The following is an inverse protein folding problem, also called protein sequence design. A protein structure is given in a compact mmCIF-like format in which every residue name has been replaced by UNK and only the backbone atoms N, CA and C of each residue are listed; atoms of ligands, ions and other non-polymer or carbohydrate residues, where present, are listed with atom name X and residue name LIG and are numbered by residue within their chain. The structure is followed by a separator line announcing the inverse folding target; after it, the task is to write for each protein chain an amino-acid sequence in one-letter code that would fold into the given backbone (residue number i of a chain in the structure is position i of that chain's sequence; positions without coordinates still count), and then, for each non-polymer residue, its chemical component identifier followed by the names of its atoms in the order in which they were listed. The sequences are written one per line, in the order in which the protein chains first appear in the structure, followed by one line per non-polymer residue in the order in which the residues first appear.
data_IF_058209096390
#
_entry.id   IF_058209096390
#
_cell.length_a   1.000
_cell.length_b   1.000
_cell.length_c   1.000
_cell.angle_alpha   90.00
_cell.angle_beta   90.00
_cell.angle_gamma   90.00
#
_symmetry.space_group_name_H-M   'P 1'
#
loop_
_entity.id
_entity.type
_entity.pdbx_description
1 polymer ?
#
# COMPACT_ATOMS: atom_id res chain seq x y z
N UNK A 1 -14.81 29.08 -6.59
CA UNK A 1 -15.54 28.18 -5.24
C UNK A 1 -15.78 26.72 -6.11
N UNK A 2 -15.49 25.56 -5.72
CA UNK A 2 -16.17 24.26 -6.65
C UNK A 2 -16.87 24.04 -5.47
N UNK A 3 -18.03 23.73 -5.28
CA UNK A 3 -19.04 23.64 -4.27
C UNK A 3 -19.43 21.56 -5.05
N UNK A 4 -18.49 21.48 -4.10
CA UNK A 4 -18.68 19.64 -4.31
C UNK A 4 -20.02 19.37 -3.95
N UNK A 5 -21.30 19.52 -3.92
CA UNK A 5 -22.01 19.12 -3.36
C UNK A 5 -22.39 17.43 -3.78
N UNK A 6 -22.69 16.20 -3.34
CA UNK A 6 -23.11 15.60 -3.33
C UNK A 6 -21.95 14.01 -3.36
N UNK A 7 -21.17 14.66 -2.50
CA UNK A 7 -20.32 13.36 -1.89
C UNK A 7 -21.26 12.87 -0.78
N UNK A 8 -22.18 11.74 -0.80
CA UNK A 8 -23.41 11.09 -0.39
C UNK A 8 -21.82 10.07 0.50
N UNK A 9 -21.24 10.85 1.60
CA UNK A 9 -20.36 9.61 2.36
C UNK A 9 -21.50 8.84 2.83
N UNK A 10 -21.49 7.67 2.21
CA UNK A 10 -21.45 6.25 3.38
C UNK A 10 -20.99 6.73 4.35
N UNK A 11 -21.31 7.04 5.77
CA UNK A 11 -21.03 7.04 6.68
C UNK A 11 -21.60 5.14 7.34
N UNK A 12 -20.89 5.00 6.84
CA UNK A 12 -19.98 3.78 7.71
C UNK A 12 -19.30 4.04 9.06
N UNK A 13 -19.62 4.13 10.02
CA UNK A 13 -18.84 4.64 11.25
C UNK A 13 -17.50 3.85 11.21
N UNK A 14 -16.60 4.70 10.53
CA UNK A 14 -15.21 4.53 9.97
C UNK A 14 -14.77 5.03 11.54
N UNK A 15 -15.21 4.49 12.81
CA UNK A 15 -14.30 4.31 14.10
C UNK A 15 -13.41 3.44 14.16
N UNK A 16 -12.70 3.10 13.24
CA UNK A 16 -11.34 2.55 13.33
C UNK A 16 -10.10 4.09 13.88
N UNK A 17 -9.54 4.29 14.94
CA UNK A 17 -8.54 4.38 15.03
C UNK A 17 -7.28 4.53 14.21
N UNK A 18 -7.37 3.95 13.09
CA UNK A 18 -6.57 3.37 11.58
C UNK A 18 -6.61 4.27 10.42
N UNK A 19 -7.15 5.45 10.75
CA UNK A 19 -7.50 6.80 10.03
C UNK A 19 -6.22 6.91 9.54
N UNK A 20 -5.47 6.67 8.39
CA UNK A 20 -4.16 6.44 7.49
C UNK A 20 -4.26 7.04 6.33
N UNK A 21 -4.60 7.92 5.68
CA UNK A 21 -4.68 8.87 4.51
C UNK A 21 -3.26 8.33 3.71
N UNK A 22 -2.44 7.50 3.57
CA UNK A 22 -1.76 7.03 2.35
C UNK A 22 -2.42 7.21 1.18
N UNK A 23 -1.92 7.77 0.23
CA UNK A 23 -2.29 7.64 -1.32
C UNK A 23 -0.68 7.16 -1.68
N UNK A 24 -1.26 6.55 -2.94
CA UNK A 24 0.22 6.20 -4.03
C UNK A 24 -0.26 6.80 -5.67
N UNK A 25 0.88 7.23 -5.94
CA UNK A 25 0.49 7.79 -7.51
C UNK A 25 1.92 7.25 -8.01
N UNK A 26 1.42 6.55 -9.60
CA UNK A 26 2.96 6.09 -10.55
C UNK A 26 2.60 7.13 -11.40
N UNK A 27 3.34 7.58 -12.28
CA UNK A 27 3.45 8.22 -13.47
C UNK A 27 4.52 8.04 -14.05
N UNK A 28 4.51 7.49 -15.63
CA UNK A 28 5.35 7.66 -16.70
C UNK A 28 5.02 8.70 -17.81
N UNK A 29 6.27 9.57 -18.12
CA UNK A 29 5.78 10.56 -19.26
C UNK A 29 6.21 9.90 -20.35
N UNK A 30 5.89 10.77 -21.65
CA UNK A 30 6.01 10.32 -23.11
C UNK A 30 7.38 10.24 -23.42
N UNK A 31 8.34 10.37 -22.50
CA UNK A 31 9.67 10.67 -22.39
C UNK A 31 10.18 8.82 -21.86
N UNK A 32 9.59 8.79 -21.11
CA UNK A 32 9.68 7.29 -20.18
C UNK A 32 10.47 7.50 -18.57
N UNK A 33 10.20 8.72 -18.56
CA UNK A 33 10.84 8.80 -16.89
C UNK A 33 9.85 8.71 -16.42
N UNK A 34 9.79 7.91 -15.30
CA UNK A 34 8.96 6.96 -14.33
C UNK A 34 8.91 7.83 -12.56
N UNK A 35 7.93 7.21 -12.23
CA UNK A 35 8.15 8.10 -10.81
C UNK A 35 7.04 7.08 -10.12
N UNK A 36 7.02 6.47 -8.69
CA UNK A 36 6.63 6.07 -7.91
C UNK A 36 6.50 7.09 -6.14
N UNK A 37 5.36 7.31 -6.19
CA UNK A 37 5.32 7.88 -4.92
C UNK A 37 4.44 7.78 -3.79
N UNK A 38 4.67 7.30 -2.50
CA UNK A 38 3.89 6.80 -1.43
C UNK A 38 3.74 8.32 -0.53
N UNK A 39 2.99 9.08 -0.43
CA UNK A 39 3.11 10.44 0.99
C UNK A 39 1.83 9.84 1.52
N UNK A 40 2.40 10.02 2.53
CA UNK A 40 1.51 9.97 4.36
C UNK A 40 2.73 10.53 5.42
N UNK A 41 1.44 10.84 5.89
CA UNK A 41 1.95 11.06 7.59
C UNK A 41 1.73 12.84 7.35
N UNK A 42 2.26 13.47 8.43
CA UNK A 42 1.66 15.23 7.95
C UNK A 42 0.47 15.52 7.22
N UNK A 43 -0.26 15.03 7.84
CA UNK A 43 -2.52 15.26 8.05
C UNK A 43 -2.28 17.08 9.24
N UNK A 44 -3.36 17.25 8.44
CA UNK A 44 -3.88 18.92 8.89
C UNK A 44 -4.48 18.08 10.03
N UNK A 45 -4.81 17.26 10.32
CA UNK A 45 -5.92 16.62 11.77
C UNK A 45 -4.84 16.11 12.45
N UNK A 46 -3.79 15.41 12.13
CA UNK A 46 -2.98 15.05 13.21
C UNK A 46 -1.17 15.79 13.56
N UNK A 47 -0.99 17.05 12.56
CA UNK A 47 0.31 17.55 12.39
C UNK A 47 0.34 18.79 12.14
N UNK A 48 0.80 19.92 13.04
CA UNK A 48 1.10 21.25 13.22
C UNK A 48 1.37 21.38 11.63
N UNK A 49 0.76 22.58 11.04
CA UNK A 49 1.17 23.20 9.64
C UNK A 49 2.40 24.10 10.00
N UNK A 50 3.79 23.87 9.15
CA UNK A 50 4.73 24.53 9.30
C UNK A 50 4.61 26.21 8.30
N UNK A 51 4.34 27.10 9.56
CA UNK A 51 4.23 28.74 8.81
C UNK A 51 5.17 29.11 7.68
N UNK A 52 4.19 29.65 6.43
CA UNK A 52 4.84 29.83 5.44
C UNK A 52 5.37 28.96 4.09
N UNK A 53 5.80 27.72 4.86
CA UNK A 53 5.85 26.67 3.88
C UNK A 53 4.49 25.92 3.31
N UNK A 54 3.57 25.95 3.53
CA UNK A 54 2.22 25.78 3.34
C UNK A 54 2.05 24.17 3.19
N UNK A 55 2.96 23.35 4.21
CA UNK A 55 2.58 22.02 4.43
C UNK A 55 2.52 21.48 5.90
N UNK A 56 2.09 20.54 6.09
CA UNK A 56 2.35 20.01 7.78
C UNK A 56 3.36 19.21 7.91
N UNK A 57 3.89 18.82 8.76
CA UNK A 57 5.12 18.47 9.72
C UNK A 57 4.75 17.02 9.64
N UNK A 58 5.70 16.13 9.09
CA UNK A 58 5.49 14.95 9.28
C UNK A 58 5.69 14.05 10.34
N UNK A 59 4.86 13.03 10.33
CA UNK A 59 4.85 12.41 11.79
C UNK A 59 5.35 10.69 11.53
N UNK A 60 6.06 10.80 11.18
CA UNK A 60 6.67 9.61 11.06
C UNK A 60 7.96 9.04 12.28
N UNK A 61 8.40 10.45 12.90
CA UNK A 61 8.87 9.94 14.26
C UNK A 61 8.24 8.89 14.76
N UNK A 62 7.22 9.14 15.43
CA UNK A 62 6.03 8.07 16.23
C UNK A 62 6.87 6.96 15.61
N UNK A 63 7.27 6.31 14.51
CA UNK A 63 7.92 5.32 14.45
C UNK A 63 8.87 4.55 15.20
N UNK A 64 9.64 5.68 15.59
CA UNK A 64 10.89 5.15 16.53
C UNK A 64 10.57 4.60 17.64
N UNK A 65 11.58 3.63 18.30
CA UNK A 65 11.19 2.90 19.52
C UNK A 65 11.87 3.56 20.79
N UNK A 66 11.57 3.94 21.65
CA UNK A 66 11.86 4.19 22.98
C UNK A 66 13.00 3.59 23.69
N UNK A 67 13.05 2.21 23.33
CA UNK A 67 13.69 1.29 24.28
C UNK A 67 15.12 1.56 23.50
N UNK A 68 16.04 1.68 24.74
CA UNK A 68 17.99 1.66 23.86
C UNK A 68 18.24 0.57 23.42
N UNK A 69 19.40 0.83 22.49
CA UNK A 69 20.32 -0.33 21.93
C UNK A 69 19.12 -0.88 20.70
N UNK A 70 18.16 -0.44 20.03
CA UNK A 70 17.86 -1.61 19.02
C UNK A 70 18.09 -0.44 17.88
N UNK A 71 18.25 -0.96 16.43
CA UNK A 71 18.50 -0.78 15.39
C UNK A 71 17.28 1.14 15.11
N UNK A 72 16.43 0.81 15.82
CA UNK A 72 15.11 1.94 15.95
C UNK A 72 14.94 2.66 16.87
N UNK A 73 15.76 2.12 17.66
CA UNK A 73 15.75 3.68 18.97
C UNK A 73 15.88 4.92 18.31
N UNK A 74 14.95 6.19 18.98
CA UNK A 74 15.45 7.23 18.91
C UNK A 74 16.31 7.75 19.31
N UNK A 75 17.31 8.38 18.06
CA UNK A 75 18.69 8.88 18.15
C UNK A 75 18.93 9.76 17.27
N UNK A 76 19.46 10.97 17.42
CA UNK A 76 20.09 11.83 16.12
C UNK A 76 20.89 11.33 15.32
N UNK A 77 20.52 12.23 13.95
CA UNK A 77 20.91 12.09 12.78
C UNK A 77 20.29 10.70 12.24
N UNK A 78 19.65 9.42 12.77
CA UNK A 78 19.02 8.31 12.46
C UNK A 78 17.70 8.98 11.74
N UNK A 79 17.35 8.00 10.43
CA UNK A 79 15.73 8.05 9.92
C UNK A 79 14.75 6.92 10.71
N UNK A 80 13.86 7.26 11.06
CA UNK A 80 12.51 6.60 11.18
C UNK A 80 12.44 5.45 10.27
N UNK A 81 12.04 4.11 10.92
CA UNK A 81 11.36 3.16 9.82
C UNK A 81 9.90 4.01 9.10
N UNK A 82 9.69 3.26 8.04
CA UNK A 82 8.57 3.93 7.04
C UNK A 82 7.83 2.53 6.81
N UNK A 83 6.88 2.63 6.75
CA UNK A 83 5.45 1.77 5.57
C UNK A 83 5.34 2.13 4.48
N UNK A 84 6.14 2.90 4.02
CA UNK A 84 6.09 3.72 2.49
C UNK A 84 6.90 2.67 1.53
N UNK A 85 6.31 1.99 0.25
CA UNK A 85 6.76 1.43 -0.33
C UNK A 85 6.83 1.45 -1.97
N UNK A 86 6.93 3.03 -2.44
CA UNK A 86 6.87 3.48 -3.31
C UNK A 86 8.12 2.72 -4.20
N UNK A 87 7.60 1.72 -5.54
CA UNK A 87 8.60 0.66 -5.91
C UNK A 87 8.74 0.91 -7.20
N UNK A 88 10.01 0.96 -8.25
CA UNK A 88 10.89 0.86 -9.41
C UNK A 88 11.11 -0.42 -9.89
N UNK A 89 10.84 -1.33 -10.36
CA UNK A 89 11.37 -1.68 -11.61
C UNK A 89 11.67 -1.89 -12.70
N UNK A 90 13.22 -2.33 -13.35
CA UNK A 90 14.42 -2.18 -13.59
C UNK A 90 14.54 -3.71 -14.58
N UNK A 91 14.53 -3.72 -16.07
CA UNK A 91 14.88 -4.83 -16.46
C UNK A 91 16.02 -4.50 -17.61
N UNK A 92 16.80 -4.96 -17.41
CA UNK A 92 18.05 -4.36 -18.39
C UNK A 92 19.09 -2.88 -18.13
N UNK A 93 18.62 -2.16 -17.14
CA UNK A 93 19.08 -1.15 -16.13
C UNK A 93 17.86 -0.52 -16.88
N UNK A 94 16.75 -0.48 -17.47
CA UNK A 94 15.86 0.44 -17.60
C UNK A 94 14.55 0.10 -17.05
N UNK A 95 13.68 1.33 -16.29
CA UNK A 95 12.88 1.41 -15.88
C UNK A 95 11.42 1.02 -16.71
N UNK A 96 11.58 -0.18 -16.12
CA UNK A 96 10.11 -0.51 -16.98
C UNK A 96 8.61 -0.74 -16.01
N UNK A 97 8.65 -0.64 -15.07
CA UNK A 97 7.27 -0.78 -13.60
C UNK A 97 7.28 0.16 -12.57
N UNK A 98 6.13 1.15 -12.60
CA UNK A 98 6.38 1.30 -11.41
C UNK A 98 4.77 1.12 -10.82
N UNK A 99 5.18 0.78 -9.17
CA UNK A 99 3.83 0.44 -8.61
C UNK A 99 4.33 0.73 -7.52
N UNK A 100 2.62 0.51 -6.59
CA UNK A 100 3.06 1.00 -4.84
C UNK A 100 1.32 0.77 -4.86
N UNK A 101 0.67 0.41 -3.54
CA UNK A 101 -0.10 0.87 -2.60
C UNK A 101 -0.32 1.56 -1.30
N UNK A 102 -1.41 2.25 -0.66
CA UNK A 102 -1.48 2.45 0.80
C UNK A 102 -2.20 1.40 1.50
N UNK A 103 -1.63 1.11 2.35
CA UNK A 103 -2.36 0.12 3.56
C UNK A 103 -1.38 -0.04 4.91
N UNK A 104 -0.47 0.64 5.46
CA UNK A 104 0.78 0.24 6.79
C UNK A 104 1.30 -0.49 5.87
N UNK A 105 1.66 -1.33 7.28
CA UNK A 105 2.30 -2.37 7.59
C UNK A 105 2.34 -3.65 6.22
N UNK A 106 1.17 -3.69 5.46
CA UNK A 106 0.51 -4.40 4.53
C UNK A 106 1.32 -4.27 3.18
N UNK A 107 2.08 -2.81 3.22
CA UNK A 107 2.16 -2.57 1.65
C UNK A 107 2.79 -3.46 0.88
N UNK A 108 4.15 -3.93 1.39
CA UNK A 108 5.23 -4.58 0.98
C UNK A 108 4.49 -6.01 0.75
N UNK A 109 3.60 -6.76 1.46
CA UNK A 109 3.23 -7.79 1.12
C UNK A 109 2.08 -8.36 -0.11
N UNK A 110 1.55 -6.74 -0.48
CA UNK A 110 0.75 -6.79 -1.62
C UNK A 110 1.66 -6.42 -2.46
N UNK A 111 2.31 -5.75 -2.59
CA UNK A 111 2.93 -5.28 -3.72
C UNK A 111 4.36 -6.06 -4.50
N UNK A 112 4.39 -7.42 -3.30
CA UNK A 112 5.39 -8.53 -3.11
C UNK A 112 4.67 -9.60 -4.21
N UNK A 113 3.26 -9.97 -3.61
CA UNK A 113 2.03 -10.46 -4.56
C UNK A 113 1.88 -10.11 -5.56
N UNK A 114 1.79 -8.87 -5.93
CA UNK A 114 1.77 -8.24 -7.69
C UNK A 114 2.59 -8.49 -8.52
N UNK A 115 3.50 -8.09 -7.86
CA UNK A 115 4.71 -8.60 -8.78
C UNK A 115 5.43 -9.58 -9.21
N UNK A 116 5.32 -10.58 -8.03
CA UNK A 116 5.18 -12.04 -8.38
C UNK A 116 4.14 -12.31 -9.93
N UNK A 117 3.55 -11.89 -9.35
CA UNK A 117 2.13 -12.53 -10.34
C UNK A 117 2.30 -11.96 -11.94
N UNK A 118 3.00 -10.60 -11.93
CA UNK A 118 3.62 -9.92 -13.00
C UNK A 118 4.38 -10.72 -13.93
N UNK A 119 5.25 -10.53 -12.92
CA UNK A 119 6.98 -10.67 -14.00
C UNK A 119 6.95 -12.27 -13.63
N UNK A 120 6.48 -13.38 -13.01
CA UNK A 120 6.91 -13.97 -13.04
C UNK A 120 5.64 -15.47 -13.44
N UNK A 121 4.51 -15.25 -13.61
CA UNK A 121 3.53 -15.40 -13.63
C UNK A 121 2.65 -15.25 -15.25
N UNK A 122 3.44 -14.24 -15.72
CA UNK A 122 2.64 -13.52 -16.83
C UNK A 122 1.53 -12.48 -16.77
N UNK A 123 1.05 -12.80 -15.28
CA UNK A 123 -0.29 -11.72 -15.79
C UNK A 123 -0.02 -10.39 -16.44
N UNK A 124 -1.16 -9.98 -16.95
CA UNK A 124 -0.73 -8.77 -17.52
C UNK A 124 -1.35 -7.43 -15.87
N UNK A 125 -0.96 -6.61 -16.19
CA UNK A 125 -1.34 -4.92 -15.10
C UNK A 125 -2.40 -5.58 -14.39
N UNK A 126 -3.87 -5.64 -14.93
CA UNK A 126 -4.95 -5.37 -13.93
C UNK A 126 -5.40 -6.36 -13.71
N UNK A 127 -5.24 -7.84 -14.62
CA UNK A 127 -4.64 -9.42 -14.10
C UNK A 127 -4.42 -9.56 -12.79
N UNK A 128 -3.06 -9.05 -12.71
CA UNK A 128 -2.41 -9.56 -11.34
C UNK A 128 -2.65 -8.39 -9.98
N UNK A 129 -3.40 -7.01 -10.69
CA UNK A 129 -3.71 -6.30 -9.35
C UNK A 129 -5.35 -6.97 -9.07
N UNK A 130 -6.32 -7.50 -9.67
CA UNK A 130 -7.39 -8.09 -9.54
C UNK A 130 -7.36 -9.68 -8.39
N UNK A 131 -6.50 -10.08 -8.80
CA UNK A 131 -6.18 -11.11 -7.95
C UNK A 131 -6.51 -11.44 -6.30
N UNK A 132 -7.23 -12.25 -5.78
CA UNK A 132 -7.26 -11.91 -4.07
C UNK A 132 -5.60 -12.13 -3.96
N UNK A 133 -6.47 -11.11 -2.57
CA UNK A 133 -5.01 -10.36 -1.29
C UNK A 133 -4.95 -11.09 -0.18
N UNK A 134 -4.02 -11.34 0.42
CA UNK A 134 -3.87 -11.56 2.06
C UNK A 134 -2.79 -10.91 2.06
N UNK A 135 -2.62 -11.05 3.62
CA UNK A 135 -1.31 -10.73 4.38
C UNK A 135 -1.58 -11.20 5.87
N UNK A 136 -0.37 -11.01 6.56
CA UNK A 136 -0.20 -11.39 8.10
C UNK A 136 0.04 -10.12 8.86
N UNK A 137 -0.19 -10.06 10.18
CA UNK A 137 0.08 -9.32 11.31
C UNK A 137 1.39 -9.76 12.02
N UNK A 138 1.54 -10.97 11.82
CA UNK A 138 3.00 -11.59 12.34
C UNK A 138 4.19 -11.22 13.04
N UNK A 139 4.16 -9.89 12.46
CA UNK A 139 5.34 -9.03 12.69
C UNK A 139 4.85 -7.97 13.88
N UNK A 140 5.54 -7.46 14.97
CA UNK A 140 5.13 -5.83 15.48
C UNK A 140 4.90 -4.70 14.56
N UNK A 141 3.82 -4.37 14.63
CA UNK A 141 2.85 -3.15 13.92
C UNK A 141 4.09 -2.21 13.79
N UNK A 142 4.23 -1.33 12.86
CA UNK A 142 4.97 0.32 13.04
C UNK A 142 4.57 1.49 13.93
N UNK A 143 3.23 1.02 13.95
CA UNK A 143 2.66 1.97 14.76
C UNK A 143 2.28 2.00 16.54
N UNK A 144 2.05 2.74 17.43
CA UNK A 144 1.92 2.40 18.70
C UNK A 144 0.70 1.89 19.23
N UNK A 145 0.63 0.38 19.50
CA UNK A 145 0.83 -0.17 20.32
C UNK A 145 1.95 -0.88 20.02
N UNK A 146 1.74 -1.15 18.86
CA UNK A 146 3.07 -2.45 18.11
C UNK A 146 2.60 -3.18 18.45
N UNK A 147 1.52 -4.30 18.33
CA UNK A 147 0.88 -5.27 18.48
C UNK A 147 1.22 -6.05 17.23
N UNK A 148 1.48 -7.30 17.64
CA UNK A 148 1.46 -8.02 16.79
C UNK A 148 0.58 -9.75 17.05
N UNK A 149 0.26 -10.49 15.71
CA UNK A 149 -0.48 -11.65 15.91
C UNK A 149 -0.18 -12.66 15.19
N UNK A 150 1.05 -13.63 15.95
CA UNK A 150 1.46 -14.41 15.65
C UNK A 150 0.71 -15.81 14.69
N UNK A 151 0.50 -16.09 13.84
CA UNK A 151 0.20 -16.85 12.82
C UNK A 151 -0.81 -16.73 12.53
N UNK A 152 -1.28 -15.45 12.71
CA UNK A 152 -2.56 -14.63 12.06
C UNK A 152 -2.43 -14.12 10.56
N UNK A 153 -3.14 -14.37 9.99
CA UNK A 153 -3.78 -14.75 8.28
C UNK A 153 -4.36 -14.09 7.80
N UNK A 154 -4.91 -13.09 6.84
CA UNK A 154 -6.02 -12.20 6.39
C UNK A 154 -6.14 -12.41 4.92
N UNK A 155 -7.12 -12.98 4.69
CA UNK A 155 -7.37 -13.11 3.19
C UNK A 155 -8.65 -13.02 2.56
N UNK A 156 -8.59 -13.07 1.14
CA UNK A 156 -10.31 -12.50 0.51
C UNK A 156 -10.54 -13.94 0.54
N UNK A 157 -12.19 -13.89 0.70
CA UNK A 157 -13.07 -15.34 0.38
C UNK A 157 -12.43 -15.75 -0.76
N UNK A 158 -12.26 -14.78 -2.54
CA UNK A 158 -12.03 -15.72 -3.55
C UNK A 158 -10.90 -16.47 -3.42
N UNK A 159 -9.81 -16.63 -2.42
CA UNK A 159 -8.95 -18.15 -2.74
C UNK A 159 -9.92 -19.33 -2.40
N UNK A 160 -10.75 -19.58 -2.83
CA UNK A 160 -11.92 -20.64 -2.56
C UNK A 160 -11.90 -21.20 -1.01
N UNK A 161 -12.89 -21.96 -1.02
CA UNK A 161 -12.91 -23.08 -0.23
C UNK A 161 -11.66 -23.64 0.49
N UNK A 162 -11.37 -24.56 -0.57
CA UNK A 162 -10.46 -25.72 -0.67
C UNK A 162 -8.90 -24.91 -0.08
N UNK A 163 -8.38 -23.90 -0.70
CA UNK A 163 -7.09 -23.07 -0.12
C UNK A 163 -7.42 -22.89 1.70
N UNK A 164 -8.84 -22.08 1.76
CA UNK A 164 -8.84 -21.92 3.11
C UNK A 164 -8.82 -23.02 3.93
N UNK A 165 -9.32 -23.99 3.87
CA UNK A 165 -9.54 -25.09 4.54
C UNK A 165 -7.98 -26.10 4.60
N UNK A 166 -7.38 -25.60 3.71
CA UNK A 166 -5.90 -25.94 3.99
C UNK A 166 -5.07 -25.03 4.46
N UNK A 167 -5.38 -24.23 4.47
CA UNK A 167 -4.52 -22.76 5.24
C UNK A 167 -5.13 -23.27 7.01
N UNK A 168 -6.10 -23.58 7.56
CA UNK A 168 -6.74 -23.65 8.45
C UNK A 168 -6.02 -25.60 9.34
N UNK A 169 -6.14 -26.32 8.64
CA UNK A 169 -5.47 -27.04 8.49
C UNK A 169 -4.10 -27.28 9.11
N UNK A 170 -3.18 -26.59 8.21
CA UNK A 170 -1.71 -26.15 8.51
C UNK A 170 -1.71 -24.84 9.95
N UNK A 171 -3.13 -24.77 10.35
CA UNK A 171 -2.70 -23.88 11.44
C UNK A 171 -2.55 -22.64 11.59
N UNK A 172 -2.97 -21.97 10.72
CA UNK A 172 -3.00 -20.86 10.71
C UNK A 172 -4.29 -20.17 11.25
N UNK A 173 -4.54 -19.34 11.25
CA UNK A 173 -5.31 -18.47 12.65
C UNK A 173 -6.13 -17.54 11.67
N UNK A 174 -7.07 -17.46 10.67
CA UNK A 174 -7.59 -17.42 9.30
C UNK A 174 -8.38 -15.87 9.83
N UNK A 175 -8.46 -14.92 9.48
CA UNK A 175 -9.67 -14.02 8.78
C UNK A 175 -9.74 -14.05 7.58
N UNK A 176 -11.09 -14.30 7.08
CA UNK A 176 -11.84 -14.43 6.06
C UNK A 176 -12.53 -12.90 5.53
N UNK A 177 -12.14 -12.37 4.04
CA UNK A 177 -13.07 -11.06 4.15
C UNK A 177 -13.43 -11.54 3.04
N UNK A 178 -14.57 -10.02 2.90
CA UNK A 178 -14.95 -10.15 1.84
C UNK A 178 -14.32 -9.98 0.27
N UNK A 179 -14.74 -10.31 -0.92
CA UNK A 179 -13.52 -9.91 -1.75
C UNK A 179 -13.41 -8.44 -2.33
N UNK A 180 -12.34 -8.08 -2.73
CA UNK A 180 -12.01 -6.87 -2.85
C UNK A 180 -11.92 -5.85 -1.84
N UNK A 181 -11.70 -6.58 -0.35
CA UNK A 181 -11.57 -5.55 0.47
C UNK A 181 -10.13 -5.47 0.88
N UNK A 182 -8.85 -6.06 0.41
CA UNK A 182 -7.74 -6.08 0.89
C UNK A 182 -6.92 -5.14 -0.44
N UNK A 183 -5.78 -4.20 0.08
CA UNK A 183 -5.02 -3.62 -0.62
C UNK A 183 -5.79 -2.26 -1.61
N UNK A 184 -4.45 -1.81 -2.12
CA UNK A 184 -5.26 -0.71 -2.97
C UNK A 184 -4.21 -0.59 -4.35
N UNK A 185 -4.06 -1.51 -4.63
CA UNK A 185 -2.54 -1.18 -5.17
C UNK A 185 -2.93 -0.31 -7.01
N UNK A 186 -2.04 0.15 -6.98
CA UNK A 186 -1.81 0.83 -8.66
C UNK A 186 -0.57 0.09 -9.48
N UNK A 187 -0.52 0.65 -10.57
CA UNK A 187 1.13 0.65 -11.18
C UNK A 187 0.62 1.14 -12.78
N UNK A 188 2.05 1.49 -13.23
CA UNK A 188 2.22 1.82 -14.77
C UNK A 188 3.13 1.29 -15.31
N UNK A 189 3.30 0.56 -16.37
CA UNK A 189 4.02 -0.14 -17.34
C UNK A 189 4.55 0.63 -18.37
N UNK A 190 5.64 0.62 -19.38
CA UNK A 190 6.45 0.50 -20.50
C UNK A 190 7.09 -0.66 -20.80
N UNK A 191 6.08 -0.92 -21.65
CA UNK A 191 6.36 -2.29 -22.58
C UNK A 191 7.54 -1.84 -23.57
N UNK A 192 8.42 -2.93 -23.74
CA UNK A 192 9.48 -2.26 -24.87
C UNK A 192 9.39 -1.72 -26.51
N UNK A 193 7.85 -2.27 -26.88
CA UNK A 193 7.68 -0.85 -28.18
C UNK A 193 7.09 0.66 -27.85
N UNK A 194 7.52 0.58 -26.43
CA UNK A 194 7.03 2.22 -25.97
C UNK A 194 5.35 2.28 -25.35
N UNK A 195 5.01 1.06 -25.48
CA UNK A 195 3.57 1.67 -24.96
C UNK A 195 3.55 1.79 -23.62
N UNK A 196 2.65 2.46 -23.30
CA UNK A 196 2.36 2.78 -22.06
C UNK A 196 1.14 2.29 -21.16
N UNK A 197 1.23 1.82 -20.40
CA UNK A 197 -0.08 0.81 -19.26
C UNK A 197 0.06 1.10 -18.23
N UNK A 198 -1.31 1.42 -17.88
CA UNK A 198 -1.82 1.70 -16.00
C UNK A 198 -2.77 0.70 -16.24
N UNK A 199 -2.64 0.24 -14.53
CA UNK A 199 -3.84 -0.93 -13.99
C UNK A 199 -3.91 0.09 -12.42
N UNK A 200 -5.39 0.26 -11.89
CA UNK A 200 -5.64 0.93 -10.79
C UNK A 200 -6.27 -0.81 -9.74
N UNK A 201 -6.71 -0.46 -8.98
CA UNK A 201 -7.28 -1.40 -8.09
C UNK A 201 -8.90 -1.06 -8.12
N UNK A 202 -9.88 -1.66 -8.53
CA UNK A 202 -11.39 -1.41 -8.10
C UNK A 202 -11.85 -1.26 -6.85
N UNK A 203 -11.07 -2.07 -5.89
CA UNK A 203 -11.08 -2.29 -4.34
C UNK A 203 -11.07 -0.81 -3.90
N UNK A 204 -12.18 -0.38 -2.79
CA UNK A 204 -12.52 0.53 -2.18
C UNK A 204 -13.16 1.59 -2.77
N UNK A 205 -13.59 1.12 -4.80
CA UNK A 205 -13.45 2.47 -5.36
C UNK A 205 -12.96 3.61 -5.69
N UNK A 206 -11.54 3.94 -5.34
CA UNK A 206 -10.70 5.10 -4.71
C UNK A 206 -9.36 5.05 -5.32
N UNK A 207 -9.39 4.23 -6.42
CA UNK A 207 -8.13 4.56 -7.09
C UNK A 207 -8.65 4.55 -8.90
N UNK A 208 -7.86 5.32 -9.94
CA UNK A 208 -8.04 4.63 -11.38
C UNK A 208 -7.05 4.89 -12.07
N UNK A 209 -6.75 4.57 -12.96
CA UNK A 209 -5.57 4.18 -14.52
C UNK A 209 -5.94 5.48 -15.33
N UNK A 210 -5.32 6.69 -15.85
CA UNK A 210 -5.84 7.35 -17.37
C UNK A 210 -4.50 7.18 -17.64
N UNK A 211 -5.02 7.22 -19.36
CA UNK A 211 -3.39 7.99 -19.96
C UNK A 211 -3.92 8.89 -21.43
N UNK A 212 -3.13 9.49 -21.98
CA UNK A 212 -3.18 10.30 -22.97
C UNK A 212 -2.30 9.85 -23.99
#
# INVERSE_FOLDING_TARGET
YISVTGVQTCALPIFSEKRGDTVHIDVIDRHGNMVSVTPSGGWLQSSPTVPGLGFCLNSRAQMFWLAPDLPTSLAPGKRPRTTLTPSLALHEGRPTLSFGTPGGDQQDQWQLSFFLRHVHHGLDLQAAIDRPLFHTAHFPGSFHPRTREPGSLMLEETFGVATIDELRRRGHRLTVTEPWSIGRLTAAKRDPDGLLRAGATPRLMQAYAIGR
#
